data_IF_942570411519
#
_entry.id   IF_942570411519
#
_cell.length_a   1.000
_cell.length_b   1.000
_cell.length_c   1.000
_cell.angle_alpha   90.00
_cell.angle_beta   90.00
_cell.angle_gamma   90.00
#
_symmetry.space_group_name_H-M   'P 1'
#
loop_
_entity.id
_entity.type
_entity.pdbx_description
1 polymer ?
#
# COMPACT_ATOMS: atom_id res chain seq x y z
N UNK A 1 -1.85 -1.97 -16.71
CA UNK A 1 -2.71 -2.42 -15.74
C UNK A 1 -3.14 -3.34 -15.33
N UNK A 2 -2.79 -4.40 -13.94
CA UNK A 2 -3.34 -5.49 -13.46
C UNK A 2 -4.52 -5.80 -13.77
N UNK A 3 -5.47 -7.06 -14.40
CA UNK A 3 -6.51 -7.25 -14.01
C UNK A 3 -7.68 -7.46 -13.32
N UNK A 4 -8.63 -6.95 -12.79
CA UNK A 4 -9.03 -7.28 -11.49
C UNK A 4 -9.41 -9.22 -11.86
N UNK A 5 -9.26 -9.92 -10.48
CA UNK A 5 -9.29 -10.99 -10.73
C UNK A 5 -10.42 -11.33 -9.74
N UNK A 6 -11.11 -10.73 -9.25
CA UNK A 6 -12.30 -11.20 -8.60
C UNK A 6 -13.32 -11.81 -9.24
N UNK A 7 -13.41 -11.64 -10.81
CA UNK A 7 -14.45 -12.26 -11.69
C UNK A 7 -14.09 -13.61 -12.06
N UNK A 8 -12.49 -13.81 -11.62
CA UNK A 8 -11.88 -15.63 -12.04
C UNK A 8 -12.07 -16.43 -11.00
N UNK A 9 -12.13 -15.91 -9.75
CA UNK A 9 -12.15 -16.57 -8.82
C UNK A 9 -12.83 -17.86 -8.42
N UNK A 10 -14.29 -17.43 -8.66
CA UNK A 10 -14.97 -18.73 -8.41
C UNK A 10 -15.08 -19.47 -10.05
N UNK A 11 -14.58 -19.36 -10.90
CA UNK A 11 -14.29 -20.47 -12.29
C UNK A 11 -12.34 -21.06 -11.94
N UNK A 12 -11.63 -20.84 -10.42
CA UNK A 12 -10.66 -21.57 -10.22
C UNK A 12 -10.99 -22.34 -9.24
N UNK A 13 -10.18 -24.01 -9.23
CA UNK A 13 -10.68 -24.98 -8.75
C UNK A 13 -9.32 -25.30 -7.52
N UNK A 14 -9.16 -25.74 -6.29
CA UNK A 14 -8.67 -25.93 -5.68
C UNK A 14 -6.86 -26.11 -5.69
N UNK A 15 -6.91 -27.11 -6.55
CA UNK A 15 -5.54 -27.42 -7.15
C UNK A 15 -4.90 -26.05 -8.28
N UNK A 16 -5.85 -25.54 -8.68
CA UNK A 16 -5.01 -24.36 -9.43
C UNK A 16 -4.62 -23.49 -8.49
N UNK A 17 -4.89 -23.26 -7.36
CA UNK A 17 -3.92 -22.31 -6.43
C UNK A 17 -3.06 -23.19 -5.51
N UNK A 18 -2.99 -24.43 -5.46
CA UNK A 18 -2.27 -25.34 -5.16
C UNK A 18 -0.84 -25.28 -5.93
N UNK A 19 -1.32 -25.03 -7.24
CA UNK A 19 -0.35 -24.89 -8.23
C UNK A 19 0.34 -23.78 -8.29
N UNK A 20 -0.55 -22.58 -8.19
CA UNK A 20 -0.04 -21.10 -8.08
C UNK A 20 0.95 -20.96 -6.81
N UNK A 21 0.11 -21.67 -5.69
CA UNK A 21 1.17 -21.61 -4.76
C UNK A 21 2.47 -22.17 -4.74
N UNK A 22 2.67 -23.76 -5.49
CA UNK A 22 3.61 -24.18 -5.64
C UNK A 22 4.76 -23.28 -6.55
N UNK A 23 4.15 -22.37 -7.57
CA UNK A 23 4.74 -21.63 -8.33
C UNK A 23 5.39 -20.56 -7.26
N UNK A 24 5.08 -19.74 -6.46
CA UNK A 24 5.09 -19.10 -5.29
C UNK A 24 6.29 -19.58 -4.88
N UNK A 25 6.29 -20.48 -4.25
CA UNK A 25 7.20 -21.49 -3.42
C UNK A 25 8.80 -21.56 -4.08
N UNK A 26 8.49 -22.13 -5.31
CA UNK A 26 9.86 -22.25 -6.42
C UNK A 26 10.40 -20.68 -6.37
N UNK A 27 9.58 -19.71 -6.45
CA UNK A 27 10.35 -18.16 -6.89
C UNK A 27 11.20 -18.19 -5.87
N UNK A 28 10.78 -18.25 -4.53
CA UNK A 28 12.08 -18.13 -3.62
C UNK A 28 13.47 -18.39 -3.97
N UNK A 29 13.28 -19.93 -5.05
CA UNK A 29 15.06 -19.87 -5.14
C UNK A 29 15.26 -19.66 -6.74
N UNK A 30 14.32 -19.05 -7.73
CA UNK A 30 14.86 -18.87 -9.04
C UNK A 30 13.32 -18.33 -9.49
N UNK A 31 13.95 -16.97 -10.20
CA UNK A 31 12.70 -16.57 -10.98
C UNK A 31 11.83 -17.11 -11.96
N UNK A 32 12.22 -18.24 -12.89
CA UNK A 32 11.39 -19.23 -13.84
C UNK A 32 11.61 -20.41 -12.76
N UNK A 33 10.38 -20.89 -12.34
CA UNK A 33 10.67 -22.09 -11.28
C UNK A 33 10.14 -23.19 -13.18
N UNK A 34 11.53 -24.37 -12.40
CA UNK A 34 11.39 -25.25 -13.66
C UNK A 34 10.28 -26.23 -13.79
N UNK A 35 9.63 -26.77 -14.51
CA UNK A 35 8.41 -27.27 -14.56
C UNK A 35 8.52 -28.89 -13.98
N UNK A 36 9.56 -29.31 -13.99
CA UNK A 36 9.93 -30.57 -13.16
C UNK A 36 9.90 -30.66 -11.34
N UNK A 37 9.89 -29.54 -11.24
CA UNK A 37 9.92 -28.92 -9.60
C UNK A 37 8.59 -28.33 -8.97
N UNK A 38 7.79 -28.65 -10.10
CA UNK A 38 6.21 -27.93 -9.38
C UNK A 38 5.56 -28.93 -8.54
N UNK A 39 5.78 -30.38 -9.40
CA UNK A 39 4.74 -31.47 -8.55
C UNK A 39 5.11 -31.81 -7.25
N UNK A 40 6.32 -31.62 -6.96
CA UNK A 40 7.40 -31.23 -5.16
C UNK A 40 6.92 -29.90 -4.63
N UNK A 41 6.85 -29.15 -5.34
CA UNK A 41 6.10 -27.42 -4.74
C UNK A 41 5.06 -27.74 -4.05
N UNK A 42 3.89 -27.87 -5.46
CA UNK A 42 2.51 -27.76 -5.49
C UNK A 42 1.94 -29.00 -4.73
N UNK A 43 2.33 -30.01 -4.24
CA UNK A 43 2.04 -31.32 -4.11
C UNK A 43 1.33 -32.39 -5.00
N UNK A 44 0.99 -31.35 -6.22
CA UNK A 44 0.33 -32.46 -7.51
C UNK A 44 0.77 -33.50 -8.14
N UNK A 45 0.45 -34.78 -8.65
CA UNK A 45 0.83 -35.16 -9.83
C UNK A 45 1.57 -34.25 -10.56
N UNK A 46 2.51 -35.53 -11.59
CA UNK A 46 2.46 -33.96 -12.92
C UNK A 46 1.21 -34.10 -13.56
N UNK A 47 0.61 -35.37 -14.35
CA UNK A 47 -0.49 -34.74 -15.18
C UNK A 47 -1.21 -33.64 -14.69
N UNK A 48 -1.80 -33.45 -13.46
CA UNK A 48 -2.26 -32.18 -12.72
C UNK A 48 -1.70 -31.06 -12.82
N UNK A 49 -0.08 -31.12 -12.57
CA UNK A 49 0.85 -29.65 -13.10
C UNK A 49 0.34 -29.13 -14.27
N UNK A 50 0.65 -30.53 -15.40
CA UNK A 50 0.23 -30.22 -16.97
C UNK A 50 -1.14 -29.25 -17.01
N UNK A 51 -1.97 -30.22 -17.02
CA UNK A 51 -3.40 -29.64 -16.98
C UNK A 51 -3.54 -28.11 -16.27
N UNK A 52 -2.99 -27.61 -15.31
CA UNK A 52 -3.35 -26.94 -14.55
C UNK A 52 -2.15 -25.66 -14.87
N UNK A 53 -1.07 -25.85 -15.55
CA UNK A 53 -0.32 -24.86 -16.13
C UNK A 53 -1.08 -23.89 -17.39
N UNK A 54 -1.59 -25.19 -18.18
CA UNK A 54 -2.07 -24.73 -19.33
C UNK A 54 -3.45 -24.21 -18.75
N UNK A 55 -4.26 -24.52 -17.63
CA UNK A 55 -5.36 -23.61 -17.34
C UNK A 55 -4.88 -22.01 -17.03
N UNK A 56 -3.98 -21.73 -15.86
CA UNK A 56 -3.57 -21.01 -15.39
C UNK A 56 -2.70 -20.06 -16.66
N UNK A 57 -2.07 -20.61 -17.45
CA UNK A 57 -1.06 -19.72 -18.74
C UNK A 57 -2.90 -19.26 -19.42
N UNK A 58 -3.80 -19.93 -19.83
CA UNK A 58 -4.94 -19.34 -20.46
C UNK A 58 -5.51 -18.05 -19.84
N UNK A 59 -5.52 -17.94 -18.18
CA UNK A 59 -6.02 -17.08 -17.52
C UNK A 59 -5.14 -15.83 -16.96
N UNK A 60 -3.97 -16.19 -17.71
CA UNK A 60 -3.03 -15.05 -17.38
C UNK A 60 -2.46 -15.07 -15.97
N UNK A 61 -2.49 -15.82 -15.08
CA UNK A 61 -2.02 -15.88 -13.68
C UNK A 61 -0.92 -16.73 -13.75
N UNK A 62 0.12 -17.00 -15.09
CA UNK A 62 1.60 -17.36 -14.68
C UNK A 62 1.81 -17.39 -16.29
N UNK A 63 3.30 -17.10 -16.16
CA UNK A 63 4.26 -16.89 -17.50
C UNK A 63 5.13 -18.13 -17.82
N UNK A 64 4.74 -18.13 -19.02
CA UNK A 64 5.77 -19.49 -19.32
C UNK A 64 6.90 -18.78 -20.28
N UNK A 65 8.15 -19.45 -19.98
CA UNK A 65 9.27 -19.03 -21.05
C UNK A 65 10.00 -20.44 -21.36
N UNK A 66 10.62 -20.80 -22.52
CA UNK A 66 10.98 -22.06 -23.08
C UNK A 66 12.47 -22.14 -23.43
N UNK A 67 13.16 -20.57 -23.45
CA UNK A 67 14.53 -20.57 -23.49
C UNK A 67 15.51 -21.18 -22.47
N UNK A 68 16.02 -21.91 -23.38
CA UNK A 68 17.11 -23.16 -22.06
C UNK A 68 16.30 -24.18 -21.63
N UNK A 69 15.28 -23.90 -21.21
CA UNK A 69 14.30 -24.75 -20.04
C UNK A 69 12.74 -24.77 -20.55
N UNK A 70 12.16 -25.53 -19.81
CA UNK A 70 10.76 -24.81 -19.73
C UNK A 70 10.70 -24.43 -18.39
N UNK A 71 10.31 -22.81 -17.72
CA UNK A 71 10.18 -22.39 -16.62
C UNK A 71 8.97 -21.82 -16.83
N UNK A 72 8.05 -21.55 -15.33
CA UNK A 72 6.87 -20.92 -15.30
C UNK A 72 7.08 -19.72 -13.46
N UNK A 73 6.59 -18.20 -14.05
CA UNK A 73 6.48 -17.36 -12.87
C UNK A 73 5.24 -17.09 -12.97
N UNK A 74 4.98 -16.36 -11.40
CA UNK A 74 4.00 -16.05 -11.82
C UNK A 74 3.76 -14.32 -12.33
N UNK A 75 2.26 -14.25 -12.86
CA UNK A 75 1.85 -12.67 -12.88
C UNK A 75 1.12 -12.24 -11.43
N UNK A 76 1.00 -10.99 -11.97
CA UNK A 76 0.11 -10.15 -10.45
C UNK A 76 -1.32 -11.08 -10.30
N UNK A 77 -1.62 -11.22 -11.47
CA UNK A 77 -3.30 -11.92 -10.99
C UNK A 77 -2.84 -12.53 -10.45
N UNK A 78 -2.15 -14.01 -11.12
CA UNK A 78 -1.77 -14.80 -9.88
C UNK A 78 -1.90 -14.87 -8.68
N UNK A 79 -0.82 -13.61 -8.58
CA UNK A 79 -0.21 -13.27 -6.53
C UNK A 79 -1.49 -12.78 -6.48
N UNK A 80 -1.98 -12.09 -6.70
CA UNK A 80 -3.68 -11.16 -6.44
C UNK A 80 -5.12 -12.43 -5.82
N UNK A 81 -4.74 -13.23 -7.12
CA UNK A 81 -5.65 -14.38 -6.55
C UNK A 81 -5.20 -15.38 -5.58
N UNK A 82 -4.13 -15.20 -5.66
CA UNK A 82 -3.67 -16.09 -3.85
C UNK A 82 -3.77 -15.45 -2.65
N UNK A 83 -3.94 -14.36 -3.09
CA UNK A 83 -3.97 -12.89 -1.49
C UNK A 83 -5.38 -12.90 -1.56
N UNK A 84 -6.13 -13.11 -2.31
CA UNK A 84 -8.24 -12.81 -2.17
C UNK A 84 -8.18 -14.07 -1.61
N UNK A 85 -8.23 -15.25 -2.28
CA UNK A 85 -8.35 -16.59 -1.96
C UNK A 85 -7.78 -16.82 -0.54
N UNK A 86 -6.98 -16.52 0.19
CA UNK A 86 -6.38 -16.59 1.68
C UNK A 86 -7.43 -15.68 2.22
N UNK A 87 -7.38 -14.40 1.99
CA UNK A 87 -8.51 -13.36 2.48
C UNK A 87 -10.33 -13.80 2.67
N UNK A 88 -10.40 -14.61 1.59
CA UNK A 88 -12.09 -15.20 1.64
C UNK A 88 -12.17 -16.06 2.52
N UNK A 89 -10.98 -17.35 2.50
CA UNK A 89 -11.30 -18.56 3.43
C UNK A 89 -11.23 -17.90 4.84
N UNK A 90 -10.48 -16.60 5.04
CA UNK A 90 -10.16 -16.19 6.58
C UNK A 90 -11.93 -15.42 6.97
N UNK A 91 -12.65 -15.43 5.80
CA UNK A 91 -13.76 -14.69 6.30
C UNK A 91 -13.55 -12.92 6.49
N UNK A 92 -12.21 -12.68 5.73
CA UNK A 92 -12.22 -11.18 6.07
C UNK A 92 -12.99 -10.85 4.56
N UNK A 93 -13.34 -11.11 3.39
CA UNK A 93 -13.68 -10.60 2.37
C UNK A 93 -14.78 -11.89 1.78
N UNK A 94 -16.48 -10.98 2.18
CA UNK A 94 -17.26 -11.99 1.46
C UNK A 94 -17.75 -11.60 0.19
N UNK A 95 -18.01 -10.29 0.14
CA UNK A 95 -18.42 -9.69 -1.35
C UNK A 95 -16.94 -8.70 -2.17
N UNK A 96 -17.10 -8.31 -3.23
CA UNK A 96 -16.06 -8.23 -3.98
C UNK A 96 -17.27 -6.72 -4.51
N UNK A 97 -16.52 -5.60 -4.52
CA UNK A 97 -17.11 -4.03 -5.47
C UNK A 97 -16.69 -3.68 -6.29
N UNK A 98 -16.63 -2.44 -6.78
CA UNK A 98 -15.67 -1.69 -7.30
C UNK A 98 -15.18 -1.30 -6.96
N UNK A 99 -14.03 -1.08 -7.97
CA UNK A 99 -12.81 0.03 -7.87
C UNK A 99 -12.91 1.32 -7.09
N UNK A 100 -11.75 1.57 -6.03
CA UNK A 100 -12.01 2.83 -5.13
C UNK A 100 -10.72 3.83 -6.00
N UNK A 101 -9.79 3.04 -6.38
CA UNK A 101 -8.68 3.73 -6.94
C UNK A 101 -7.45 2.92 -7.69
N UNK A 102 -7.17 3.10 -9.06
CA UNK A 102 -6.48 2.44 -9.59
C UNK A 102 -5.12 3.41 -9.42
N UNK A 103 -3.88 3.05 -9.06
CA UNK A 103 -2.41 4.06 -9.29
C UNK A 103 -1.54 3.40 -9.77
N UNK A 104 -0.43 4.16 -9.77
CA UNK A 104 0.75 3.30 -10.45
C UNK A 104 1.26 2.59 -9.19
N UNK A 105 0.95 2.62 -8.11
CA UNK A 105 1.80 2.28 -6.88
C UNK A 105 0.71 1.28 -6.03
N UNK A 106 -0.57 1.26 -5.91
CA UNK A 106 -1.29 0.62 -6.11
C UNK A 106 -2.66 0.62 -6.39
N UNK A 107 -3.15 -0.79 -6.26
CA UNK A 107 -5.02 -0.56 -6.85
C UNK A 107 -5.63 -0.86 -5.56
N UNK A 108 -7.05 -0.32 -5.81
CA UNK A 108 -7.75 -0.01 -4.39
C UNK A 108 -9.53 -0.47 -4.58
N UNK A 109 -9.74 -1.43 -4.27
CA UNK A 109 -11.30 -1.88 -4.48
C UNK A 109 -12.06 -1.92 -3.44
N UNK A 110 -13.54 -1.49 -3.85
CA UNK A 110 -14.15 -1.47 -2.20
C UNK A 110 -14.24 -3.40 -2.09
N UNK A 111 -14.55 -4.05 -0.96
CA UNK A 111 -14.80 -5.36 -0.34
C UNK A 111 -15.66 -5.26 0.45
N UNK A 112 -16.35 -5.99 0.67
CA UNK A 112 -17.61 -6.10 1.80
C UNK A 112 -17.21 -7.30 2.86
N UNK A 113 -17.29 -6.78 4.26
CA UNK A 113 -17.73 -8.36 4.78
C UNK A 113 -18.82 -7.97 5.83
N UNK A 114 -19.33 -8.46 6.94
CA UNK A 114 -20.02 -7.08 7.78
C UNK A 114 -20.53 -6.32 7.31
N UNK A 115 -19.77 -5.08 7.01
CA UNK A 115 -19.38 -3.83 6.75
C UNK A 115 -18.61 -3.54 5.53
N UNK A 116 -18.99 -2.54 5.04
CA UNK A 116 -18.05 -2.30 3.65
C UNK A 116 -16.70 -1.62 4.17
N UNK A 117 -16.17 -2.36 3.46
CA UNK A 117 -13.90 -2.31 3.67
C UNK A 117 -13.44 -1.89 2.52
N UNK A 118 -12.19 -1.49 2.30
CA UNK A 118 -11.10 -1.25 1.20
C UNK A 118 -9.93 -2.78 1.15
N UNK A 119 -9.95 -3.37 -0.20
CA UNK A 119 -8.98 -4.39 -0.30
C UNK A 119 -7.95 -3.12 -1.17
N UNK A 120 -6.80 -2.90 -0.84
CA UNK A 120 -5.04 -2.19 -1.27
C UNK A 120 -4.40 -3.76 -1.78
N UNK A 121 -4.08 -3.76 -3.20
CA UNK A 121 -2.97 -4.26 -3.44
C UNK A 121 -2.16 -3.58 -3.86
N UNK A 122 -0.52 -3.65 -3.31
CA UNK A 122 0.62 -2.68 -3.43
C UNK A 122 1.66 -3.46 -4.87
N UNK A 123 1.52 -2.59 -5.45
CA UNK A 123 2.11 -2.40 -7.23
C UNK A 123 3.46 -1.91 -7.01
N UNK A 124 4.40 -1.57 -5.72
CA UNK A 124 5.32 -0.96 -6.26
C UNK A 124 6.31 -1.12 -6.73
N UNK A 125 7.04 -1.11 -7.08
CA UNK A 125 8.20 -1.35 -8.62
C UNK A 125 7.86 -1.83 -10.14
N UNK A 126 6.63 -1.81 -9.98
CA UNK A 126 5.57 -2.63 -11.17
C UNK A 126 5.85 -1.47 -12.53
N UNK A 127 5.62 -0.38 -12.74
CA UNK A 127 5.36 0.66 -13.45
C UNK A 127 6.45 1.20 -14.26
N UNK A 128 7.54 1.67 -13.51
CA UNK A 128 8.66 2.07 -13.79
C UNK A 128 9.30 0.85 -14.56
N UNK A 129 9.16 -0.26 -14.40
CA UNK A 129 9.98 -1.00 -14.93
C UNK A 129 9.66 -1.54 -16.61
N UNK A 130 8.29 -1.47 -16.65
CA UNK A 130 7.26 -1.83 -18.06
C UNK A 130 8.38 -0.80 -19.31
N UNK A 131 8.90 0.24 -18.82
CA UNK A 131 9.75 1.55 -19.38
C UNK A 131 10.82 0.99 -19.37
N UNK A 132 11.65 0.77 -18.16
CA UNK A 132 13.13 0.04 -18.58
C UNK A 132 13.42 -1.28 -19.35
N UNK A 133 12.33 -2.12 -19.05
CA UNK A 133 12.61 -3.70 -19.37
C UNK A 133 11.86 -3.21 -21.00
N UNK A 134 11.82 -2.23 -21.81
CA UNK A 134 11.44 -1.97 -23.51
C UNK A 134 12.97 -1.87 -23.85
N UNK A 135 14.05 -1.76 -22.63
CA UNK A 135 15.25 -0.44 -23.08
C UNK A 135 16.33 -1.65 -22.53
N UNK A 136 16.55 -2.48 -21.41
CA UNK A 136 17.43 -3.18 -21.19
C UNK A 136 17.10 -5.16 -21.05
N UNK A 137 16.60 -5.66 -22.21
CA UNK A 137 17.92 -6.53 -22.49
C UNK A 137 18.91 -7.04 -22.40
N UNK A 138 19.55 -8.25 -21.69
CA UNK A 138 21.15 -7.99 -21.48
C UNK A 138 21.39 -7.29 -19.92
N UNK A 139 21.89 -8.07 -19.03
CA UNK A 139 23.24 -7.73 -18.33
C UNK A 139 22.89 -7.33 -16.90
N UNK A 140 22.19 -8.01 -15.85
CA UNK A 140 22.89 -7.80 -14.45
C UNK A 140 22.75 -9.37 -14.15
N UNK A 141 23.76 -9.47 -13.02
CA UNK A 141 23.94 -10.83 -12.10
C UNK A 141 23.51 -10.12 -10.87
N UNK A 142 23.17 -11.04 -10.09
CA UNK A 142 22.69 -11.09 -8.40
C UNK A 142 21.80 -10.06 -7.84
N UNK A 143 20.61 -10.76 -7.52
CA UNK A 143 19.72 -11.23 -6.52
C UNK A 143 18.49 -11.29 -6.90
N UNK A 144 18.11 -12.37 -6.65
CA UNK A 144 16.62 -12.88 -7.30
C UNK A 144 15.42 -12.13 -5.87
N UNK A 145 15.26 -10.92 -5.64
CA UNK A 145 14.17 -10.39 -5.46
C UNK A 145 12.79 -9.78 -6.45
N UNK A 146 12.16 -11.21 -6.83
CA UNK A 146 10.98 -10.57 -7.24
C UNK A 146 10.17 -9.41 -6.12
N UNK A 147 9.72 -8.60 -7.74
CA UNK A 147 8.83 -7.62 -7.91
C UNK A 147 7.46 -7.72 -6.23
N UNK A 148 6.92 -9.01 -6.44
CA UNK A 148 5.94 -9.47 -5.60
C UNK A 148 6.67 -9.45 -3.98
N UNK A 149 7.60 -9.86 -4.10
CA UNK A 149 8.09 -9.80 -2.87
C UNK A 149 8.36 -7.96 -2.14
N UNK A 150 9.01 -7.23 -2.57
CA UNK A 150 8.92 -5.72 -2.90
C UNK A 150 7.08 -5.26 -2.23
N UNK A 151 6.57 -5.50 -3.19
CA UNK A 151 5.04 -5.53 -2.89
C UNK A 151 4.48 -6.05 -1.54
N UNK A 152 4.73 -7.22 -1.44
CA UNK A 152 4.76 -7.63 -0.03
C UNK A 152 5.19 -7.45 0.96
N UNK A 153 6.17 -6.82 1.12
CA UNK A 153 7.10 -6.50 2.22
C UNK A 153 6.51 -4.86 2.35
N UNK A 154 6.59 -4.16 0.96
CA UNK A 154 5.38 -2.65 1.85
C UNK A 154 4.04 -2.82 2.09
N UNK A 155 3.34 -4.00 1.67
CA UNK A 155 1.99 -4.30 2.66
C UNK A 155 2.13 -4.77 3.84
N UNK A 156 3.45 -5.77 4.34
CA UNK A 156 3.33 -6.22 5.41
C UNK A 156 3.77 -4.48 6.61
N UNK A 157 4.53 -3.93 5.89
CA UNK A 157 5.07 -2.37 6.53
C UNK A 157 3.90 -1.74 6.79
N UNK A 158 2.94 -1.45 5.76
CA UNK A 158 1.93 -0.25 5.99
C UNK A 158 0.83 -1.59 6.92
N UNK A 159 0.30 -2.61 6.90
CA UNK A 159 -0.37 -3.22 7.71
C UNK A 159 -0.18 -3.07 9.34
N UNK A 160 1.63 -3.20 9.25
CA UNK A 160 2.10 -2.82 11.05
C UNK A 160 1.95 -1.64 11.32
N UNK A 161 2.15 -0.90 10.61
CA UNK A 161 2.16 0.44 11.10
C UNK A 161 0.90 0.75 11.32
N UNK A 162 0.38 0.09 10.30
CA UNK A 162 -1.47 0.81 10.45
C UNK A 162 -1.93 0.12 11.82
N UNK A 163 -1.45 -0.95 12.61
CA UNK A 163 -1.36 -1.88 13.83
C UNK A 163 -1.31 -0.77 14.74
N UNK A 164 0.27 -0.38 15.02
CA UNK A 164 0.56 -0.10 15.73
C UNK A 164 0.05 1.61 16.42
N UNK A 165 -0.16 2.37 15.25
CA UNK A 165 -1.21 3.60 15.23
C UNK A 165 -2.82 3.60 15.49
N UNK A 166 -3.25 2.30 15.12
CA UNK A 166 -4.87 2.89 15.28
C UNK A 166 -4.98 1.74 16.90
N UNK A 167 -5.88 3.17 17.92
CA UNK A 167 -6.70 4.13 17.17
C UNK A 167 -5.92 5.11 17.92
N UNK A 168 -4.99 5.55 18.02
CA UNK A 168 -4.46 6.39 18.76
C UNK A 168 -4.15 7.92 18.05
N UNK A 169 -4.06 7.32 16.46
CA UNK A 169 -3.90 8.18 15.40
C UNK A 169 -5.01 8.08 14.65
N UNK A 170 -5.75 8.81 13.43
CA UNK A 170 -6.76 8.59 12.72
C UNK A 170 -6.03 8.16 11.35
N UNK A 171 -6.45 6.44 11.09
CA UNK A 171 -5.66 6.23 10.16
C UNK A 171 -7.26 5.16 9.85
N UNK A 172 -7.06 4.49 8.96
CA UNK A 172 -7.82 3.74 8.69
C UNK A 172 -7.32 2.34 9.35
N UNK A 173 -9.28 1.80 9.87
CA UNK A 173 -8.41 0.08 10.78
C UNK A 173 -8.17 -0.62 10.27
N UNK A 174 -6.95 -1.16 10.39
CA UNK A 174 -6.46 -2.70 9.59
C UNK A 174 -7.33 -3.71 10.07
N UNK A 175 -7.81 -4.72 9.03
CA UNK A 175 -8.37 -5.83 9.30
C UNK A 175 -7.87 -6.95 9.02
N UNK A 176 -7.04 -6.90 7.78
CA UNK A 176 -6.11 -8.04 8.03
C UNK A 176 -5.37 -7.82 6.49
N UNK A 177 -4.16 -8.94 6.92
CA UNK A 177 -3.01 -8.51 5.58
C UNK A 177 -2.90 -10.17 5.12
N UNK A 178 -2.59 -10.33 3.83
CA UNK A 178 -1.75 -11.59 2.99
C UNK A 178 -1.42 -10.77 2.15
N UNK A 179 -0.29 -11.07 1.91
CA UNK A 179 0.81 -11.10 0.70
C UNK A 179 1.24 -9.97 0.39
N UNK A 180 0.53 -9.06 -0.61
CA UNK A 180 0.85 -7.70 -1.20
C UNK A 180 -0.86 -6.88 -1.16
N UNK A 181 -1.74 -7.86 -0.41
CA UNK A 181 -3.03 -7.09 -0.04
C UNK A 181 -3.36 -6.69 1.31
N UNK A 182 -3.64 -5.66 1.72
CA UNK A 182 -4.63 -5.62 3.18
C UNK A 182 -5.88 -5.16 2.84
N UNK A 183 -6.22 -5.52 3.89
CA UNK A 183 -7.95 -5.55 3.95
C UNK A 183 -7.64 -4.12 5.48
N UNK A 184 -8.60 -3.44 4.99
CA UNK A 184 -8.93 -1.95 6.13
C UNK A 184 -10.64 -1.12 5.84
N UNK A 185 -10.39 -0.84 7.11
CA UNK A 185 -11.73 0.32 6.72
C UNK A 185 -11.91 1.07 5.67
N UNK A 186 -12.81 1.10 4.90
CA UNK A 186 -13.05 1.92 4.20
C UNK A 186 -13.05 3.37 4.55
N UNK A 187 -12.30 4.85 3.68
CA UNK A 187 -12.33 5.72 4.41
C UNK A 187 -13.53 6.43 3.91
N UNK A 188 -13.88 7.11 4.72
CA UNK A 188 -15.33 7.88 4.29
C UNK A 188 -14.33 9.50 3.98
N UNK A 189 -15.83 10.56 3.61
CA UNK A 189 -15.38 11.83 2.92
C UNK A 189 -14.39 12.00 1.51
N UNK A 190 -13.75 13.01 1.42
CA UNK A 190 -13.41 13.27 0.21
C UNK A 190 -11.58 13.52 0.24
N UNK A 191 -10.94 12.96 -0.33
CA UNK A 191 -9.04 13.04 -0.41
C UNK A 191 -9.44 14.54 -0.62
N UNK A 192 -8.15 15.14 0.22
CA UNK A 192 -7.70 16.52 0.59
C UNK A 192 -7.49 17.61 -0.46
N UNK A 193 -6.60 16.99 -1.67
CA UNK A 193 -6.32 17.33 -2.74
C UNK A 193 -7.80 17.57 -3.39
N UNK A 194 -9.10 17.09 -3.70
CA UNK A 194 -10.33 17.18 -3.85
C UNK A 194 -11.00 18.14 -3.69
N UNK A 195 -11.21 18.07 -1.94
CA UNK A 195 -11.75 18.99 -1.03
C UNK A 195 -11.67 20.46 -1.19
N UNK A 196 -12.98 20.50 -1.34
CA UNK A 196 -12.91 22.65 -1.06
C UNK A 196 -13.32 22.89 0.31
N UNK A 197 -12.49 23.67 0.82
CA UNK A 197 -12.56 23.80 2.67
C UNK A 197 -12.81 25.04 2.55
N UNK A 198 -14.37 25.65 3.39
CA UNK A 198 -14.44 26.83 3.46
C UNK A 198 -13.46 27.58 4.24
N UNK A 199 -13.18 28.93 4.03
CA UNK A 199 -12.14 29.87 4.64
C UNK A 199 -11.96 29.15 6.58
N UNK A 200 -13.29 29.47 7.09
CA UNK A 200 -13.15 28.97 8.51
C UNK A 200 -12.70 28.06 8.66
N UNK A 201 -12.77 26.78 7.96
CA UNK A 201 -12.30 25.20 8.06
C UNK A 201 -11.35 25.31 8.23
N UNK A 202 -10.25 25.93 7.02
CA UNK A 202 -8.77 25.60 6.73
C UNK A 202 -8.00 25.60 7.64
N UNK A 203 -7.40 26.40 8.95
CA UNK A 203 -6.95 26.24 10.26
C UNK A 203 -7.31 25.07 10.79
N UNK A 204 -8.34 24.75 11.20
CA UNK A 204 -8.97 23.82 11.85
C UNK A 204 -8.22 22.49 11.44
N UNK A 205 -9.16 22.66 9.74
CA UNK A 205 -8.41 20.98 8.72
C UNK A 205 -6.98 20.93 9.11
N UNK A 206 -5.78 21.97 9.22
CA UNK A 206 -4.61 22.23 9.13
C UNK A 206 -4.18 21.50 10.77
N UNK A 207 -4.49 21.94 11.58
CA UNK A 207 -4.28 21.56 12.76
C UNK A 207 -4.49 20.43 13.49
N UNK A 208 -5.36 19.98 12.95
CA UNK A 208 -5.76 18.23 13.23
C UNK A 208 -5.00 17.99 12.19
N UNK A 209 -4.03 17.65 11.68
CA UNK A 209 -3.40 16.94 10.54
C UNK A 209 -2.00 16.97 11.18
N UNK A 210 -1.76 18.24 12.03
CA UNK A 210 -0.35 18.26 12.64
C UNK A 210 -0.47 17.28 13.71
N UNK A 211 -1.47 17.41 14.53
CA UNK A 211 -2.11 16.88 15.55
C UNK A 211 -2.05 15.54 15.29
N UNK A 212 -2.20 15.15 14.47
CA UNK A 212 -2.32 13.36 13.62
C UNK A 212 -1.38 13.12 13.22
N UNK A 213 -0.08 13.88 12.98
CA UNK A 213 1.36 14.04 12.08
C UNK A 213 2.28 13.93 13.78
N UNK A 214 2.18 14.63 14.61
CA UNK A 214 2.18 14.28 16.41
C UNK A 214 2.25 13.53 16.54
N UNK A 215 1.05 12.65 17.08
CA UNK A 215 0.40 11.79 17.38
C UNK A 215 1.03 10.69 16.68
N UNK A 216 1.55 10.68 15.55
CA UNK A 216 1.89 9.52 15.00
C UNK A 216 3.66 9.06 15.19
N UNK A 217 4.08 10.80 15.42
CA UNK A 217 5.53 10.91 16.18
C UNK A 217 5.35 10.10 17.25
N UNK A 218 4.63 10.37 18.40
CA UNK A 218 4.28 9.83 19.93
C UNK A 218 4.38 8.82 19.76
N UNK A 219 3.83 7.94 18.68
CA UNK A 219 3.81 6.98 18.60
C UNK A 219 4.68 5.90 17.83
N UNK A 220 5.89 6.63 17.68
CA UNK A 220 6.94 5.60 17.41
C UNK A 220 7.22 6.05 15.36
N UNK A 221 6.12 6.40 14.90
CA UNK A 221 6.27 6.62 13.34
C UNK A 221 6.52 7.90 13.37
N UNK A 222 7.22 8.30 11.40
CA UNK A 222 7.08 9.02 10.86
C UNK A 222 6.58 8.19 9.09
N UNK A 223 5.76 9.71 8.93
CA UNK A 223 4.54 8.92 7.75
C UNK A 223 5.62 8.82 6.78
N UNK A 224 6.49 9.98 6.79
CA UNK A 224 8.08 9.66 5.52
C UNK A 224 7.55 9.63 3.94
N UNK A 225 6.18 10.50 3.68
CA UNK A 225 5.35 10.66 2.75
C UNK A 225 4.33 11.49 2.41
N UNK A 226 4.29 12.16 3.14
CA UNK A 226 2.83 13.15 3.92
C UNK A 226 2.54 13.87 2.40
N UNK A 227 1.36 13.86 2.18
CA UNK A 227 1.03 14.99 0.88
C UNK A 227 -0.26 15.09 1.15
N UNK A 228 -1.02 16.15 0.15
CA UNK A 228 -2.76 15.87 0.03
C UNK A 228 -3.43 14.95 -0.68
N UNK A 229 -3.02 14.46 -0.89
CA UNK A 229 -3.45 12.98 -1.65
C UNK A 229 -3.57 11.55 -0.78
N UNK A 230 -2.53 11.67 0.62
CA UNK A 230 -2.81 10.58 1.60
C UNK A 230 -3.77 11.12 2.89
N UNK A 231 -4.29 12.28 2.58
CA UNK A 231 -5.62 12.42 3.51
C UNK A 231 -6.89 12.48 3.03
N UNK A 232 -7.85 12.08 3.80
CA UNK A 232 -9.10 12.19 3.23
C UNK A 232 -9.59 13.00 4.56
N UNK A 233 -10.74 14.26 3.97
CA UNK A 233 -11.66 14.77 5.25
C UNK A 233 -13.03 14.45 4.89
N UNK A 234 -13.62 14.34 6.00
CA UNK A 234 -15.03 14.00 6.37
C UNK A 234 -15.14 14.95 7.67
N UNK A 235 -16.67 14.15 7.52
CA UNK A 235 -17.56 14.88 8.68
C UNK A 235 -17.10 15.00 10.03
N UNK A 236 -16.47 13.78 10.04
CA UNK A 236 -15.74 12.87 11.61
C UNK A 236 -14.33 13.66 11.53
N UNK A 237 -13.33 14.42 10.93
CA UNK A 237 -12.03 15.15 10.87
C UNK A 237 -11.63 14.41 9.70
N UNK A 238 -10.51 14.33 9.91
CA UNK A 238 -9.77 13.72 8.75
C UNK A 238 -9.04 12.16 9.14
N UNK A 239 -8.37 11.56 8.43
CA UNK A 239 -7.90 10.10 8.31
C UNK A 239 -6.53 9.94 7.16
N UNK A 240 -5.64 10.04 7.88
CA UNK A 240 -4.32 10.02 7.03
C UNK A 240 -3.85 8.37 6.98
N UNK A 241 -3.60 8.12 5.69
CA UNK A 241 -3.43 6.91 4.81
C UNK A 241 -2.35 6.37 4.22
N UNK A 242 -2.11 5.80 3.41
CA UNK A 242 -0.65 4.99 2.88
C UNK A 242 0.52 4.99 3.38
N UNK A 243 0.59 4.03 4.56
CA UNK A 243 2.26 4.25 4.91
C UNK A 243 3.36 3.13 4.94
N UNK A 244 3.33 2.90 3.64
CA UNK A 244 4.44 1.58 2.94
C UNK A 244 6.13 2.26 3.26
N UNK A 245 5.78 3.50 3.02
CA UNK A 245 6.75 4.34 3.20
C UNK A 245 7.14 5.11 5.15
N UNK A 246 6.38 4.55 5.63
CA UNK A 246 7.07 4.84 7.52
C UNK A 246 8.13 4.35 8.08
N UNK A 247 8.34 5.18 8.64
CA UNK A 247 9.89 5.03 8.98
C UNK A 247 10.16 4.82 10.88
N UNK A 248 10.05 4.19 11.29
CA UNK A 248 10.57 4.70 13.38
C UNK A 248 10.87 5.66 13.09
N UNK A 249 10.27 6.28 14.59
CA UNK A 249 11.27 7.74 14.73
C UNK A 249 12.56 7.70 15.35
N UNK A 250 13.21 6.51 15.84
CA UNK A 250 14.96 5.96 16.12
C UNK A 250 15.68 5.45 14.42
N UNK A 251 14.92 6.70 13.49
CA UNK A 251 15.77 6.19 11.89
C UNK A 251 16.45 7.18 12.18
N UNK A 252 17.67 7.43 11.89
CA UNK A 252 18.22 8.32 11.96
C UNK A 252 17.86 9.52 10.86
N UNK A 253 17.54 9.55 9.71
CA UNK A 253 16.75 10.27 8.51
C UNK A 253 15.14 10.84 9.28
N UNK A 254 14.52 10.35 10.21
CA UNK A 254 12.96 10.39 11.05
C UNK A 254 12.76 12.18 11.06
N UNK A 255 13.96 12.63 11.54
CA UNK A 255 13.68 14.36 12.13
C UNK A 255 14.09 14.98 10.67
N UNK A 256 14.15 14.78 9.31
CA UNK A 256 14.45 15.03 8.42
C UNK A 256 13.09 14.85 7.30
N UNK A 257 12.43 13.49 7.68
CA UNK A 257 11.41 13.06 6.97
C UNK A 257 9.95 13.77 7.55
N UNK A 258 10.18 14.06 8.64
CA UNK A 258 9.02 14.87 10.04
C UNK A 258 9.40 16.07 9.54
N UNK A 259 10.18 17.01 9.38
CA UNK A 259 10.44 18.25 8.48
C UNK A 259 9.63 18.49 7.28
N UNK A 260 10.14 17.40 6.45
CA UNK A 260 9.25 17.25 4.87
C UNK A 260 8.18 17.18 4.77
N UNK A 261 7.39 16.17 5.69
CA UNK A 261 5.91 15.93 5.79
C UNK A 261 5.36 17.16 6.04
N UNK A 262 6.20 17.90 7.13
CA UNK A 262 5.19 19.20 7.24
C UNK A 262 5.55 19.78 6.30
N UNK A 263 6.43 20.29 5.65
CA UNK A 263 6.76 21.31 4.63
C UNK A 263 5.56 21.11 3.56
N UNK A 264 5.41 20.24 3.17
CA UNK A 264 4.28 19.57 1.83
C UNK A 264 3.32 19.87 2.80
N UNK A 265 2.66 19.56 3.48
CA UNK A 265 1.76 19.81 4.14
C UNK A 265 1.44 21.40 3.82
N UNK A 266 2.02 22.18 4.64
CA UNK A 266 2.31 23.52 4.86
C UNK A 266 1.82 24.03 3.36
N UNK A 267 3.30 23.62 2.50
CA UNK A 267 3.18 24.43 1.42
C UNK A 267 2.05 23.95 0.79
N UNK A 268 0.86 23.07 0.80
CA UNK A 268 -0.41 22.69 -0.19
C UNK A 268 -1.05 23.64 0.40
N UNK A 269 -1.30 23.86 1.48
CA UNK A 269 -2.20 24.49 2.50
C UNK A 269 -1.78 26.26 1.99
N UNK A 270 -0.67 26.66 2.18
CA UNK A 270 -0.52 27.90 1.82
C UNK A 270 -0.73 28.42 0.00
N UNK A 271 -0.63 27.14 -0.64
CA UNK A 271 -0.98 27.21 -2.43
C UNK A 271 -2.86 27.35 -2.57
N UNK A 272 -3.18 26.67 -1.62
CA UNK A 272 -4.44 26.76 -1.98
C UNK A 272 -4.93 27.37 -1.40
N UNK A 273 -5.18 28.07 -0.01
CA UNK A 273 -5.42 28.88 0.68
C UNK A 273 -4.78 29.90 1.39
N UNK A 274 -3.92 30.82 0.61
CA UNK A 274 -2.82 31.37 0.72
C UNK A 274 -3.65 33.10 1.85
N UNK A 275 -4.64 33.04 2.08
CA UNK A 275 -5.10 34.14 2.85
C UNK A 275 -5.46 33.49 4.25
N UNK A 276 -5.73 32.36 4.46
CA UNK A 276 -6.24 31.58 5.63
C UNK A 276 -4.85 30.84 6.69
N UNK A 277 -3.44 30.55 5.71
CA UNK A 277 -2.09 30.08 6.53
C UNK A 277 -1.79 31.02 6.70
N UNK A 278 -0.94 31.54 7.87
CA UNK A 278 -0.02 32.29 8.21
C UNK A 278 1.23 31.86 7.27
N UNK A 279 1.81 33.12 6.71
CA UNK A 279 3.36 32.84 6.49
C UNK A 279 4.77 32.67 7.65
N UNK A 280 4.26 33.15 8.48
CA UNK A 280 5.65 32.85 9.56
C UNK A 280 5.36 31.56 10.33
N UNK A 281 4.07 30.37 9.67
CA UNK A 281 4.17 29.22 10.47
C UNK A 281 5.75 28.26 10.35
N UNK A 282 6.32 28.20 10.53
CA UNK A 282 7.87 27.51 9.86
C UNK A 282 7.81 25.87 10.28
N UNK A 283 7.85 25.06 9.11
CA UNK A 283 7.76 23.56 9.19
C UNK A 283 9.11 22.87 10.32
N UNK A 284 9.93 24.18 10.26
CA UNK A 284 11.14 23.38 11.21
C UNK A 284 10.93 24.00 12.65
N UNK A 285 10.17 24.74 12.75
CA UNK A 285 9.87 25.26 14.48
C UNK A 285 8.33 24.08 14.63
N UNK A 286 7.76 23.71 14.08
CA UNK A 286 7.12 22.69 14.17
C UNK A 286 7.10 21.40 14.54
N UNK A 287 8.02 21.03 13.50
CA UNK A 287 8.74 19.47 13.88
C UNK A 287 9.73 19.66 15.32
N UNK A 288 10.10 20.68 15.41
CA UNK A 288 10.97 20.85 16.81
C UNK A 288 10.26 20.93 17.80
N UNK A 289 8.87 20.90 18.00
CA UNK A 289 7.79 21.06 19.04
C UNK A 289 7.33 19.59 19.35
N UNK A 290 6.96 18.89 17.66
CA UNK A 290 6.77 17.64 17.93
C UNK A 290 7.92 16.68 18.76
N UNK A 291 8.82 16.85 18.40
CA UNK A 291 10.11 16.20 18.40
C UNK A 291 10.60 16.29 19.69
N UNK A 292 10.45 17.24 20.21
CA UNK A 292 10.31 17.49 22.13
C UNK A 292 9.11 17.41 22.75
N UNK A 293 8.02 16.99 22.27
CA UNK A 293 6.88 16.72 22.55
C UNK A 293 6.16 17.97 22.85
N UNK A 294 6.47 19.18 22.84
CA UNK A 294 6.18 20.64 23.40
C UNK A 294 4.55 21.03 22.18
N UNK A 295 4.02 20.26 21.27
CA UNK A 295 3.45 21.16 20.21
C UNK A 295 1.99 20.45 21.04
N UNK A 296 1.39 21.67 21.30
CA UNK A 296 -0.08 22.14 21.69
C UNK A 296 -0.66 22.58 20.49
N UNK A 297 -0.79 23.29 19.76
CA UNK A 297 -1.75 24.05 18.80
C UNK A 297 -0.82 24.72 18.01
N UNK A 298 -1.81 24.60 16.37
CA UNK A 298 -0.43 26.27 15.39
C UNK A 298 -0.76 27.40 16.36
N UNK A 299 -1.62 27.60 17.11
CA UNK A 299 -1.51 29.31 17.64
C UNK A 299 -0.69 29.09 18.42
N UNK A 300 -0.25 28.20 19.75
CA UNK A 300 1.26 28.04 20.71
C UNK A 300 2.02 28.41 19.71
N UNK A 301 2.40 27.52 18.81
CA UNK A 301 3.45 27.82 18.14
C UNK A 301 3.76 29.07 17.35
N UNK A 302 2.66 29.83 16.93
CA UNK A 302 2.76 31.26 16.15
C UNK A 302 3.20 32.29 17.23
N UNK A 303 2.72 32.19 18.22
CA UNK A 303 2.79 33.35 19.36
C UNK A 303 4.10 33.06 19.88
N UNK A 304 5.06 32.31 20.32
CA UNK A 304 6.55 31.92 19.92
C UNK A 304 7.09 32.46 19.37
N UNK A 305 6.74 32.90 18.44
CA UNK A 305 7.80 33.74 17.35
C UNK A 305 7.57 35.20 16.80
N UNK A 306 6.49 36.02 18.12
CA UNK A 306 6.55 37.04 17.79
C UNK A 306 7.40 37.77 19.24
#
# INVERSE_FOLDING_TARGET
MVRNVAGMLPELEPEDFYLLSGVEQGMRFSEWVQREKLPKFSGLTDEEVEYRLERCLKRGLIEKKTIQYEGYTLQFEGYDALALRALVERDTIAEFGSPLGVGKESDVYEVKSYKPLALKYHREGYTNFREVNKERDYTSENRHVSWMYTARKAAEREHDTLEELYPDVSVPRPIGQNRHAIVMEKMDGVELSRAKLEDWQVLGVLELLVSELARAYGNGFVHADMSEYNVFVGESGVTIFDWPQAVPTDHENAPEFLRRDLRNLLGYFRRKYPRNVPDELPADDLAAAIEDGSFESLEAIGAALE
#
